data_IF_979195750356
#
_entry.id   IF_979195750356
#
_cell.length_a   1.000
_cell.length_b   1.000
_cell.length_c   1.000
_cell.angle_alpha   90.00
_cell.angle_beta   90.00
_cell.angle_gamma   90.00
#
_symmetry.space_group_name_H-M   'P 1'
#
loop_
_entity.id
_entity.type
_entity.pdbx_description
1 polymer ?
#
# COMPACT_ATOMS: atom_id res chain seq x y z
N UNK A 1 16.85 -3.20 -22.21
CA UNK A 1 18.04 -2.81 -21.98
C UNK A 1 18.31 -2.10 -20.40
N UNK A 2 17.01 -1.62 -20.08
CA UNK A 2 17.32 -0.93 -18.68
C UNK A 2 17.02 -2.23 -17.40
N UNK A 3 15.97 -2.90 -17.61
CA UNK A 3 16.52 -4.02 -16.83
C UNK A 3 17.51 -4.95 -16.60
N UNK A 4 18.15 -5.06 -17.72
CA UNK A 4 19.72 -5.77 -17.38
C UNK A 4 20.83 -5.01 -17.25
N UNK A 5 20.07 -3.55 -17.08
CA UNK A 5 21.30 -2.59 -16.03
C UNK A 5 21.35 -2.57 -14.73
N UNK A 6 19.62 -3.10 -14.08
CA UNK A 6 19.49 -3.23 -13.00
C UNK A 6 20.16 -4.63 -12.45
N UNK A 7 19.61 -5.61 -12.68
CA UNK A 7 21.01 -6.80 -12.20
C UNK A 7 22.44 -6.74 -12.22
N UNK A 8 22.86 -6.20 -13.68
CA UNK A 8 24.42 -5.83 -13.05
C UNK A 8 24.92 -4.99 -12.07
N UNK A 9 24.15 -4.03 -12.17
CA UNK A 9 23.82 -2.44 -10.32
C UNK A 9 23.88 -3.53 -9.15
N UNK A 10 23.17 -4.87 -9.16
CA UNK A 10 22.82 -5.09 -8.15
C UNK A 10 23.37 -6.05 -8.17
N UNK A 11 24.14 -6.77 -8.57
CA UNK A 11 25.10 -7.99 -8.34
C UNK A 11 24.40 -9.20 -8.65
N UNK A 12 23.51 -9.42 -9.31
CA UNK A 12 22.13 -10.51 -9.64
C UNK A 12 22.38 -10.78 -11.22
N UNK A 13 22.20 -12.21 -10.77
CA UNK A 13 22.20 -12.90 -12.10
C UNK A 13 20.61 -13.31 -12.90
N UNK A 14 20.35 -12.53 -14.13
CA UNK A 14 19.25 -12.44 -14.14
C UNK A 14 18.89 -13.45 -15.62
N UNK A 15 17.85 -13.78 -16.04
CA UNK A 15 18.01 -14.22 -17.82
C UNK A 15 16.71 -13.52 -17.95
N UNK A 16 16.85 -12.80 -18.84
CA UNK A 16 15.50 -12.16 -19.70
C UNK A 16 15.08 -12.80 -21.20
N UNK A 17 13.86 -12.71 -21.80
CA UNK A 17 13.67 -13.10 -22.58
C UNK A 17 12.91 -11.25 -23.05
N UNK A 18 13.13 -11.49 -24.76
CA UNK A 18 12.60 -10.47 -25.14
C UNK A 18 12.13 -10.82 -26.93
N UNK A 19 10.65 -10.36 -27.28
CA UNK A 19 10.25 -10.41 -28.44
C UNK A 19 8.66 -11.10 -28.03
N UNK A 20 8.16 -11.67 -28.82
CA UNK A 20 7.07 -12.13 -28.67
C UNK A 20 7.03 -13.42 -27.93
N UNK A 21 7.85 -14.44 -27.27
CA UNK A 21 7.67 -15.41 -26.73
C UNK A 21 7.85 -14.96 -25.08
N UNK A 22 8.38 -13.71 -25.33
CA UNK A 22 8.25 -12.46 -23.95
C UNK A 22 6.75 -12.68 -23.34
N UNK A 23 5.76 -12.27 -24.32
CA UNK A 23 4.49 -12.17 -23.88
C UNK A 23 3.65 -12.81 -23.13
N UNK A 24 3.92 -13.05 -21.68
CA UNK A 24 3.47 -13.81 -20.38
C UNK A 24 2.25 -14.04 -20.23
N UNK A 25 1.29 -13.59 -21.53
CA UNK A 25 0.06 -13.90 -21.59
C UNK A 25 -0.27 -14.99 -21.61
N UNK A 26 0.60 -15.77 -23.19
CA UNK A 26 0.75 -16.92 -24.01
C UNK A 26 1.61 -18.11 -23.97
N UNK A 27 3.05 -17.23 -23.16
CA UNK A 27 3.88 -17.92 -22.83
C UNK A 27 4.53 -17.95 -21.25
N UNK A 28 5.30 -19.27 -20.81
CA UNK A 28 6.12 -19.59 -19.94
C UNK A 28 7.54 -19.41 -20.57
N UNK A 29 8.03 -18.44 -20.98
CA UNK A 29 9.09 -18.09 -21.52
C UNK A 29 10.66 -18.54 -21.03
N UNK A 30 10.49 -19.29 -19.37
CA UNK A 30 11.34 -19.73 -18.88
C UNK A 30 11.34 -21.32 -18.29
N UNK A 31 10.16 -21.94 -18.60
CA UNK A 31 9.54 -22.89 -18.16
C UNK A 31 9.45 -23.39 -16.59
N UNK A 32 9.01 -22.38 -16.10
CA UNK A 32 8.80 -21.84 -14.74
C UNK A 32 7.70 -22.30 -13.68
N UNK A 33 6.34 -22.86 -14.55
CA UNK A 33 5.34 -23.24 -13.61
C UNK A 33 6.08 -24.84 -12.76
N UNK A 34 5.46 -24.30 -11.51
CA UNK A 34 5.56 -25.17 -10.66
C UNK A 34 7.14 -24.94 -10.09
N UNK A 35 7.63 -24.20 -10.38
CA UNK A 35 9.21 -24.33 -10.00
C UNK A 35 9.68 -23.29 -9.12
N UNK A 36 9.02 -22.35 -9.13
CA UNK A 36 9.38 -20.74 -8.43
C UNK A 36 8.94 -20.72 -6.64
N UNK A 37 10.48 -20.73 -6.26
CA UNK A 37 10.65 -20.33 -4.58
C UNK A 37 9.65 -18.86 -4.12
N UNK A 38 9.77 -18.12 -5.44
CA UNK A 38 9.13 -16.87 -5.10
C UNK A 38 8.83 -16.06 -6.45
N UNK A 39 7.61 -15.68 -5.77
CA UNK A 39 7.19 -14.84 -7.50
C UNK A 39 7.04 -13.40 -6.78
N UNK A 40 7.40 -12.06 -7.34
CA UNK A 40 7.37 -11.02 -6.99
C UNK A 40 6.72 -10.04 -8.53
N UNK A 41 5.72 -9.62 -8.40
CA UNK A 41 5.20 -8.93 -9.37
C UNK A 41 4.29 -7.29 -9.42
N UNK A 42 4.75 -6.52 -10.34
CA UNK A 42 3.29 -5.38 -10.41
C UNK A 42 2.99 -5.84 -12.28
N UNK A 43 1.95 -6.62 -12.45
CA UNK A 43 1.46 -6.43 -13.40
C UNK A 43 0.58 -5.25 -13.95
N UNK A 44 1.22 -5.08 -14.82
CA UNK A 44 -0.03 -3.58 -15.51
C UNK A 44 -1.33 -4.56 -15.30
N UNK A 45 -2.77 -3.34 -14.83
CA UNK A 45 -3.57 -3.49 -14.31
C UNK A 45 -4.64 -3.72 -15.39
N UNK A 46 -6.24 -3.99 -15.18
CA UNK A 46 -7.05 -4.23 -16.26
C UNK A 46 -7.30 -4.08 -17.59
N UNK A 47 -5.43 -5.00 -17.71
CA UNK A 47 -5.54 -5.24 -19.60
C UNK A 47 -6.44 -6.04 -20.34
N UNK A 48 -6.98 -5.51 -20.90
CA UNK A 48 -8.29 -6.07 -22.20
C UNK A 48 -8.10 -6.84 -22.90
N UNK A 49 -8.76 -7.16 -23.91
CA UNK A 49 -8.69 -8.36 -25.30
C UNK A 49 -7.73 -9.16 -25.35
N UNK A 50 -7.02 -9.86 -24.15
CA UNK A 50 -5.90 -11.07 -24.52
C UNK A 50 -7.26 -12.22 -24.64
N UNK A 51 -6.58 -12.76 -25.62
CA UNK A 51 -6.99 -13.72 -26.52
C UNK A 51 -7.43 -15.25 -25.36
N UNK A 52 -8.35 -15.34 -24.97
CA UNK A 52 -8.72 -16.99 -24.12
C UNK A 52 -7.97 -18.26 -25.04
N UNK A 53 -8.12 -18.33 -25.97
CA UNK A 53 -7.68 -19.83 -25.97
C UNK A 53 -5.83 -19.87 -26.25
N UNK A 54 -5.60 -18.77 -26.57
CA UNK A 54 -3.86 -18.58 -26.44
C UNK A 54 -3.53 -18.76 -25.01
N UNK A 55 -4.33 -17.96 -23.93
CA UNK A 55 -3.95 -17.84 -22.46
C UNK A 55 -4.52 -19.08 -21.46
N UNK A 56 -5.50 -20.01 -22.14
CA UNK A 56 -5.77 -21.54 -21.96
C UNK A 56 -4.61 -22.24 -22.49
N UNK A 57 -4.02 -22.23 -23.51
CA UNK A 57 -3.31 -23.19 -24.27
C UNK A 57 -2.05 -23.12 -23.39
N UNK A 58 -1.55 -21.45 -22.76
CA UNK A 58 -0.55 -21.48 -21.73
C UNK A 58 -0.69 -22.59 -20.31
N UNK A 59 -1.50 -23.26 -20.35
CA UNK A 59 -1.54 -24.25 -19.21
C UNK A 59 -1.30 -23.73 -17.55
N UNK A 60 -1.66 -22.52 -17.52
CA UNK A 60 -1.39 -21.99 -15.97
C UNK A 60 -2.40 -21.59 -15.63
N UNK A 61 -3.60 -21.49 -15.53
CA UNK A 61 -5.05 -21.62 -14.90
C UNK A 61 -5.26 -22.21 -14.10
N UNK A 62 -4.68 -22.88 -12.65
CA UNK A 62 -5.60 -23.74 -11.86
C UNK A 62 -6.97 -23.61 -11.35
N UNK A 63 -7.61 -22.37 -11.39
CA UNK A 63 -8.62 -22.08 -11.21
C UNK A 63 -9.61 -21.67 -11.94
N UNK A 64 -9.03 -21.80 -13.29
CA UNK A 64 -9.90 -21.59 -15.07
C UNK A 64 -9.91 -20.26 -14.88
N UNK A 65 -10.41 -19.82 -16.55
CA UNK A 65 -10.36 -19.00 -17.47
C UNK A 65 -11.27 -17.75 -16.65
N UNK A 66 -10.92 -16.71 -16.67
CA UNK A 66 -11.96 -15.58 -16.60
C UNK A 66 -13.04 -15.08 -17.54
N UNK A 67 -13.84 -14.03 -17.18
CA UNK A 67 -14.79 -13.73 -17.90
C UNK A 67 -14.24 -13.73 -19.31
N UNK A 68 -14.87 -14.08 -20.06
CA UNK A 68 -14.48 -14.31 -21.66
C UNK A 68 -15.63 -13.77 -22.65
N UNK A 69 -15.30 -12.63 -23.51
CA UNK A 69 -16.56 -12.00 -24.22
C UNK A 69 -16.91 -13.26 -25.30
N UNK A 70 -18.34 -13.44 -25.20
CA UNK A 70 -18.74 -14.71 -26.37
C UNK A 70 -18.52 -14.13 -27.61
N UNK A 71 -18.32 -13.19 -28.28
CA UNK A 71 -18.54 -12.50 -29.84
C UNK A 71 -17.13 -12.83 -29.92
N UNK A 72 -15.81 -11.71 -29.33
CA UNK A 72 -14.41 -11.16 -29.44
C UNK A 72 -13.56 -12.73 -29.25
N UNK A 73 -14.32 -13.49 -28.47
CA UNK A 73 -13.49 -14.71 -27.30
C UNK A 73 -11.97 -13.99 -26.60
N UNK A 74 -12.51 -13.02 -26.47
CA UNK A 74 -11.50 -12.35 -25.58
C UNK A 74 -11.66 -12.08 -24.04
N UNK A 75 -10.80 -12.14 -23.37
CA UNK A 75 -10.69 -12.05 -21.88
C UNK A 75 -10.80 -10.44 -21.93
N UNK A 76 -12.04 -10.07 -20.75
CA UNK A 76 -12.77 -8.93 -20.72
C UNK A 76 -11.80 -7.93 -19.50
N UNK A 77 -11.13 -8.65 -18.54
CA UNK A 77 -10.02 -8.40 -17.69
C UNK A 77 -9.01 -9.10 -17.34
N UNK A 78 -8.07 -8.95 -17.65
CA UNK A 78 -6.71 -10.21 -17.27
C UNK A 78 -6.37 -9.93 -16.17
N UNK A 79 -6.68 -9.50 -14.95
CA UNK A 79 -6.27 -9.25 -13.43
C UNK A 79 -5.91 -10.94 -12.82
N UNK A 80 -7.18 -11.49 -13.21
CA UNK A 80 -7.33 -12.77 -12.59
C UNK A 80 -6.66 -13.90 -13.42
N UNK A 81 -5.88 -13.41 -14.80
CA UNK A 81 -5.37 -14.31 -15.53
C UNK A 81 -3.22 -14.28 -14.59
N UNK A 82 -3.23 -13.00 -13.94
CA UNK A 82 -2.03 -12.87 -13.66
C UNK A 82 -1.89 -13.09 -12.21
N UNK A 83 -3.26 -13.15 -11.36
CA UNK A 83 -3.55 -13.78 -10.00
C UNK A 83 -3.09 -15.64 -10.27
N UNK A 84 -3.70 -15.78 -11.45
CA UNK A 84 -3.42 -17.66 -11.62
C UNK A 84 -2.34 -17.61 -12.22
N UNK A 85 -1.84 -16.91 -12.96
CA UNK A 85 -0.05 -17.22 -13.59
C UNK A 85 1.21 -17.69 -12.05
N UNK A 86 0.93 -16.30 -10.96
CA UNK A 86 1.56 -16.02 -10.44
C UNK A 86 1.29 -17.21 -9.14
N UNK A 87 0.37 -17.56 -8.85
CA UNK A 87 0.25 -19.02 -7.90
C UNK A 87 0.99 -20.16 -9.16
N UNK A 88 0.45 -20.42 -10.35
CA UNK A 88 0.46 -21.74 -10.96
C UNK A 88 2.49 -21.74 -11.28
N UNK A 89 3.16 -20.27 -10.91
CA UNK A 89 4.44 -20.50 -10.98
C UNK A 89 5.21 -21.19 -9.59
N UNK A 90 4.19 -20.69 -8.91
CA UNK A 90 5.01 -21.55 -7.19
C UNK A 90 5.19 -22.56 -6.76
N UNK A 91 5.96 -23.62 -6.24
CA UNK A 91 6.56 -24.55 -6.09
C UNK A 91 5.52 -25.16 -5.14
N UNK A 92 5.53 -26.14 -4.42
CA UNK A 92 4.63 -26.81 -2.54
C UNK A 92 5.06 -25.60 -1.88
N UNK A 93 6.16 -25.08 -1.91
CA UNK A 93 7.02 -24.57 -0.58
C UNK A 93 6.82 -22.74 -0.96
N UNK A 94 6.37 -22.27 -2.42
CA UNK A 94 6.07 -21.18 -2.74
C UNK A 94 5.98 -20.16 -1.90
N UNK A 95 6.40 -19.09 -2.52
CA UNK A 95 6.02 -17.55 -1.84
C UNK A 95 5.35 -16.77 -3.39
N UNK A 96 4.42 -15.86 -3.04
CA UNK A 96 3.91 -14.62 -4.32
C UNK A 96 3.96 -13.71 -3.50
N UNK A 97 4.41 -12.33 -3.72
CA UNK A 97 3.83 -11.30 -3.47
C UNK A 97 3.89 -10.24 -4.62
N UNK A 98 2.54 -9.90 -4.83
CA UNK A 98 2.37 -9.18 -6.15
C UNK A 98 1.36 -7.87 -5.58
N UNK A 99 1.50 -6.83 -6.62
CA UNK A 99 0.45 -5.20 -6.62
C UNK A 99 -0.68 -5.99 -7.62
N UNK A 100 -2.00 -5.64 -7.07
CA UNK A 100 -3.00 -5.76 -8.16
C UNK A 100 -3.86 -4.47 -7.98
N UNK A 101 -4.81 -3.97 -8.68
CA UNK A 101 -6.11 -2.77 -8.98
C UNK A 101 -6.81 -3.40 -7.32
N UNK A 102 -7.39 -2.27 -6.80
CA UNK A 102 -7.98 -2.67 -5.55
C UNK A 102 -9.44 -3.56 -6.37
N UNK A 103 -9.68 -3.17 -7.33
CA UNK A 103 -11.08 -3.48 -7.95
C UNK A 103 -11.16 -5.53 -7.91
N UNK A 104 -9.81 -5.82 -7.70
CA UNK A 104 -9.63 -7.32 -7.90
C UNK A 104 -9.87 -8.37 -6.93
N UNK A 105 -9.73 -7.43 -5.91
CA UNK A 105 -10.49 -8.07 -4.51
C UNK A 105 -12.08 -8.52 -4.30
N UNK A 106 -12.80 -7.76 -4.91
CA UNK A 106 -14.28 -8.03 -4.86
C UNK A 106 -15.35 -8.23 -6.08
N UNK A 107 -14.36 -8.65 -7.25
CA UNK A 107 -14.52 -8.72 -8.54
C UNK A 107 -15.51 -9.66 -8.52
N UNK A 108 -16.94 -9.93 -9.72
CA UNK A 108 -17.84 -10.71 -9.31
C UNK A 108 -17.59 -11.76 -10.72
N UNK A 109 -18.89 -12.20 -10.76
CA UNK A 109 -19.17 -13.62 -11.91
C UNK A 109 -17.71 -14.57 -11.57
N UNK A 110 -17.32 -14.63 -12.87
CA UNK A 110 -15.80 -15.87 -13.18
C UNK A 110 -14.76 -15.18 -12.55
N UNK A 111 -14.81 -14.24 -12.26
CA UNK A 111 -12.96 -13.98 -11.16
C UNK A 111 -13.97 -13.98 -10.16
N UNK A 112 -15.09 -14.65 -9.62
CA UNK A 112 -15.54 -14.72 -8.07
C UNK A 112 -15.31 -16.05 -8.01
N UNK A 113 -15.88 -16.85 -8.99
CA UNK A 113 -15.31 -18.30 -8.95
C UNK A 113 -14.13 -18.45 -8.98
N UNK A 114 -13.13 -18.24 -9.43
CA UNK A 114 -11.77 -18.49 -9.58
C UNK A 114 -10.71 -17.90 -7.84
N UNK A 115 -11.52 -16.29 -7.36
CA UNK A 115 -11.12 -16.57 -6.10
C UNK A 115 -11.58 -17.26 -4.94
N UNK A 116 -12.99 -17.70 -5.39
CA UNK A 116 -13.19 -19.01 -4.43
C UNK A 116 -12.07 -19.97 -4.24
N UNK A 117 -11.90 -20.44 -5.40
CA UNK A 117 -11.42 -21.64 -5.57
C UNK A 117 -9.53 -21.59 -5.08
N UNK A 118 -9.50 -20.12 -5.22
CA UNK A 118 -8.00 -19.62 -4.77
C UNK A 118 -7.77 -19.84 -3.35
N UNK A 119 -9.10 -19.07 -2.82
CA UNK A 119 -9.28 -18.71 -1.11
C UNK A 119 -9.40 -20.22 -0.46
N UNK A 120 -9.99 -21.62 -1.14
CA UNK A 120 -10.54 -22.88 -0.90
C UNK A 120 -8.79 -23.39 -0.85
N UNK A 121 -7.90 -22.64 -1.42
CA UNK A 121 -6.48 -23.78 -1.46
C UNK A 121 -6.29 -23.79 0.22
N UNK A 122 -6.13 -22.60 0.51
CA UNK A 122 -5.72 -22.32 2.04
C UNK A 122 -3.80 -21.52 1.89
N UNK A 123 -3.69 -21.05 0.54
CA UNK A 123 -2.62 -20.22 0.10
C UNK A 123 -2.71 -18.77 0.51
N UNK A 124 -3.35 -18.50 0.36
CA UNK A 124 -4.17 -16.85 0.43
C UNK A 124 -3.30 -16.63 2.06
N UNK A 125 -2.79 -15.71 2.26
CA UNK A 125 -1.46 -15.28 3.23
C UNK A 125 -2.32 -13.98 3.46
N UNK A 126 -1.48 -12.79 3.42
CA UNK A 126 -1.83 -12.19 3.43
C UNK A 126 -2.59 -10.86 2.57
N UNK A 127 -3.28 -9.94 3.15
CA UNK A 127 -3.94 -9.07 2.17
C UNK A 127 -3.73 -7.49 2.49
N UNK A 128 -3.46 -6.60 1.87
CA UNK A 128 -3.24 -5.07 2.24
C UNK A 128 -3.82 -4.49 1.24
N UNK A 129 -5.07 -3.65 1.94
CA UNK A 129 -5.36 -2.56 1.12
C UNK A 129 -4.21 -1.31 1.28
N UNK A 130 -3.72 -0.51 -0.23
CA UNK A 130 -2.98 0.57 0.05
C UNK A 130 -3.62 2.10 -0.56
N UNK A 131 -3.85 2.95 0.10
CA UNK A 131 -4.57 4.12 -0.37
C UNK A 131 -4.28 4.87 -1.90
N UNK A 132 -4.75 5.95 -1.92
CA UNK A 132 -3.75 6.44 -3.61
C UNK A 132 -2.66 7.07 -3.26
N UNK A 133 -2.28 7.45 -4.78
CA UNK A 133 -1.03 8.10 -4.61
C UNK A 133 0.06 7.58 -4.39
N UNK A 134 0.39 5.66 -4.20
CA UNK A 134 1.67 5.29 -4.12
C UNK A 134 2.41 5.03 -5.61
N UNK A 135 1.84 6.02 -7.05
CA UNK A 135 2.82 5.74 -7.77
C UNK A 135 2.67 6.84 -8.40
N UNK A 136 3.64 6.93 -8.56
CA UNK A 136 4.63 8.54 -9.49
C UNK A 136 3.37 9.46 -10.31
N UNK A 137 2.87 8.15 -11.62
CA UNK A 137 2.22 8.51 -12.32
C UNK A 137 0.79 8.77 -12.14
N UNK A 138 0.41 7.81 -11.54
CA UNK A 138 -0.97 7.48 -11.37
C UNK A 138 -1.31 7.55 -9.87
N UNK A 139 -2.73 8.15 -9.93
CA UNK A 139 -3.68 8.31 -8.58
C UNK A 139 -4.29 7.15 -7.97
N UNK A 140 -4.09 5.74 -8.43
CA UNK A 140 -5.35 4.68 -8.27
C UNK A 140 -4.81 3.79 -6.63
N UNK A 141 -5.81 3.39 -5.97
CA UNK A 141 -5.57 2.78 -5.14
C UNK A 141 -5.36 0.85 -5.37
N UNK A 142 -4.30 0.42 -4.77
CA UNK A 142 -4.04 -0.60 -5.45
C UNK A 142 -4.10 -1.69 -3.99
N UNK A 143 -3.77 -2.89 -4.21
CA UNK A 143 -4.18 -4.16 -2.94
C UNK A 143 -2.56 -4.99 -3.60
N UNK A 144 -2.15 -5.69 -1.77
CA UNK A 144 -0.87 -6.18 -1.98
C UNK A 144 -1.45 -7.53 -1.52
N UNK A 145 -1.22 -8.68 -2.47
CA UNK A 145 -1.34 -10.13 -2.33
C UNK A 145 -0.35 -10.86 -2.25
N UNK A 146 -0.45 -11.55 -1.19
CA UNK A 146 0.73 -11.92 -0.65
C UNK A 146 -0.12 -14.01 -0.20
N UNK A 147 0.75 -15.05 -1.19
CA UNK A 147 0.65 -16.37 -1.47
C UNK A 147 1.62 -16.98 -0.36
N UNK A 148 1.13 -17.72 0.26
CA UNK A 148 2.14 -19.30 1.15
C UNK A 148 1.92 -20.31 0.69
N UNK A 149 2.50 -21.09 0.24
CA UNK A 149 1.84 -22.50 -0.12
C UNK A 149 2.46 -23.50 1.13
N UNK A 150 3.26 -23.19 1.74
CA UNK A 150 3.96 -23.51 3.11
C UNK A 150 3.32 -23.09 4.29
N UNK A 151 2.04 -22.65 4.67
CA UNK A 151 1.48 -21.73 6.06
C UNK A 151 1.18 -23.12 6.89
N UNK A 152 1.86 -22.34 8.14
CA UNK A 152 1.48 -23.18 9.85
C UNK A 152 -0.07 -23.72 9.38
N UNK A 153 0.04 -25.16 10.34
CA UNK A 153 -0.88 -25.44 9.88
C UNK A 153 -2.05 -24.70 11.01
N UNK A 154 -1.51 -24.19 11.82
CA UNK A 154 -2.71 -23.07 12.98
C UNK A 154 -3.51 -22.18 12.04
N UNK A 155 -2.71 -21.64 10.75
CA UNK A 155 -3.08 -20.59 10.05
C UNK A 155 -3.50 -20.99 8.75
N UNK A 156 -3.90 -22.11 8.18
CA UNK A 156 -3.98 -22.45 7.37
C UNK A 156 -5.24 -22.45 6.29
N UNK A 157 -6.35 -22.20 7.68
CA UNK A 157 -7.69 -22.04 7.11
C UNK A 157 -8.01 -20.28 7.34
N UNK A 158 -6.65 -19.17 7.49
CA UNK A 158 -6.95 -18.06 7.89
C UNK A 158 -6.55 -17.17 6.88
N UNK A 159 -6.93 -15.75 7.36
CA UNK A 159 -5.88 -15.02 6.14
C UNK A 159 -6.18 -13.46 6.90
N UNK A 160 -4.75 -13.10 7.10
CA UNK A 160 -4.87 -11.85 7.32
C UNK A 160 -4.73 -10.71 6.42
N UNK A 161 -5.96 -10.01 7.21
CA UNK A 161 -6.27 -8.68 6.18
C UNK A 161 -5.52 -7.25 6.92
N UNK A 162 -4.79 -6.41 5.66
CA UNK A 162 -4.31 -5.22 6.59
C UNK A 162 -5.35 -4.13 5.69
N UNK A 163 -5.91 -2.83 6.43
CA UNK A 163 -6.18 -1.87 5.98
C UNK A 163 -4.91 -0.67 6.24
N UNK A 164 -3.85 -0.42 5.29
CA UNK A 164 -3.38 0.14 5.79
C UNK A 164 -3.85 2.26 4.65
N UNK A 165 -4.79 2.05 4.47
CA UNK A 165 -5.35 3.24 3.66
C UNK A 165 -4.80 4.48 3.63
N UNK A 166 -4.76 5.06 5.68
CA UNK A 166 -4.56 5.59 6.29
C UNK A 166 -3.30 5.48 6.94
N UNK A 167 -2.40 4.63 6.61
CA UNK A 167 -1.13 4.62 7.20
C UNK A 167 -0.45 4.66 6.53
N UNK A 168 0.57 5.83 6.45
CA UNK A 168 1.29 6.54 5.42
C UNK A 168 2.00 7.97 5.73
N UNK A 169 3.22 8.22 4.85
CA UNK A 169 3.86 9.71 5.01
C UNK A 169 3.27 10.12 3.63
N UNK A 170 3.02 11.52 3.73
CA UNK A 170 2.61 12.22 2.51
C UNK A 170 3.81 13.21 2.62
N UNK A 171 4.81 12.39 1.02
CA UNK A 171 5.89 12.95 0.71
C UNK A 171 5.75 14.13 -0.34
N UNK A 172 4.57 14.37 -0.67
CA UNK A 172 3.72 15.47 -1.47
C UNK A 172 2.65 15.74 -1.93
N UNK A 173 1.83 16.81 -2.74
CA UNK A 173 0.46 16.72 -2.83
C UNK A 173 0.12 15.53 -4.27
N UNK A 174 0.62 15.24 -4.24
CA UNK A 174 0.78 13.71 -5.33
C UNK A 174 1.23 12.54 -5.24
N UNK A 175 2.04 12.70 -4.19
CA UNK A 175 2.79 11.03 -3.57
C UNK A 175 2.80 10.95 -2.23
N UNK A 176 2.60 9.72 -1.77
CA UNK A 176 2.42 8.85 -0.37
C UNK A 176 3.34 8.04 -0.27
N UNK A 177 3.85 7.40 0.70
CA UNK A 177 5.24 6.74 0.56
C UNK A 177 4.87 5.82 1.79
N UNK A 178 5.30 4.53 2.43
CA UNK A 178 5.78 3.76 3.24
C UNK A 178 7.29 4.53 4.08
N UNK A 179 7.50 5.42 5.02
CA UNK A 179 8.55 4.83 5.83
C UNK A 179 9.16 3.65 6.30
N UNK A 180 10.57 3.83 6.32
CA UNK A 180 11.23 2.64 6.65
C UNK A 180 10.86 1.91 7.99
N UNK A 181 10.39 2.30 8.63
CA UNK A 181 9.51 2.35 10.26
C UNK A 181 7.95 1.99 10.05
N UNK A 182 7.19 2.77 9.03
CA UNK A 182 6.23 1.91 8.98
C UNK A 182 5.92 0.93 8.16
N UNK A 183 7.08 0.47 7.21
CA UNK A 183 7.08 -0.96 6.40
C UNK A 183 7.27 -1.58 7.19
N UNK A 184 8.55 -1.55 8.56
CA UNK A 184 8.62 -2.71 9.14
C UNK A 184 7.31 -2.51 10.33
N UNK A 185 6.92 -1.81 10.45
CA UNK A 185 5.91 -1.99 11.43
C UNK A 185 4.38 -2.98 11.09
N UNK A 186 3.94 -2.25 9.49
CA UNK A 186 3.13 -3.79 8.85
C UNK A 186 3.47 -4.78 8.86
N UNK A 187 5.17 -5.00 9.02
CA UNK A 187 5.60 -6.23 8.63
C UNK A 187 5.53 -6.83 10.43
N UNK A 188 5.79 -6.51 11.21
CA UNK A 188 5.65 -6.93 12.22
C UNK A 188 4.39 -6.91 12.80
N UNK A 189 3.43 -7.06 11.91
CA UNK A 189 2.28 -6.96 11.98
C UNK A 189 1.61 -8.52 11.43
N UNK A 190 2.61 -8.76 10.87
CA UNK A 190 2.27 -9.61 9.85
C UNK A 190 3.49 -11.50 10.34
N UNK A 191 4.66 -10.70 11.27
CA UNK A 191 5.28 -11.83 12.16
C UNK A 191 4.76 -11.74 13.07
N UNK A 192 3.57 -11.08 13.95
CA UNK A 192 2.94 -11.67 15.05
C UNK A 192 1.82 -12.62 14.78
N UNK A 193 1.24 -12.36 13.67
CA UNK A 193 0.25 -13.01 13.13
C UNK A 193 0.79 -15.10 12.77
N UNK A 194 1.99 -14.58 12.21
CA UNK A 194 2.55 -15.97 12.03
C UNK A 194 3.30 -16.85 13.19
N UNK A 195 3.26 -16.06 14.50
CA UNK A 195 3.68 -16.48 15.63
C UNK A 195 5.21 -16.16 16.10
N UNK A 196 5.65 -15.68 14.95
CA UNK A 196 7.30 -15.03 14.91
C UNK A 196 7.50 -13.81 15.60
N UNK A 197 7.23 -14.48 17.32
CA UNK A 197 7.40 -13.32 18.08
C UNK A 197 8.60 -12.44 18.59
N UNK A 198 9.88 -13.43 18.07
CA UNK A 198 11.15 -13.22 18.26
C UNK A 198 11.50 -11.77 17.11
N UNK A 199 11.06 -11.66 16.03
CA UNK A 199 11.10 -10.39 15.16
C UNK A 199 10.56 -9.08 15.33
N UNK A 200 9.27 -9.79 15.50
CA UNK A 200 9.13 -8.26 16.53
C UNK A 200 9.72 -8.03 17.52
N UNK A 201 10.28 -8.71 18.49
CA UNK A 201 11.19 -8.06 19.35
C UNK A 201 12.68 -7.30 19.17
N UNK A 202 12.68 -8.21 18.38
CA UNK A 202 14.08 -7.52 17.26
C UNK A 202 13.71 -6.04 17.02
N UNK A 203 12.29 -5.83 16.08
CA UNK A 203 12.02 -4.30 15.78
C UNK A 203 11.86 -3.49 17.02
N UNK A 204 11.36 -4.24 18.38
CA UNK A 204 11.72 -3.03 19.35
C UNK A 204 12.85 -2.83 19.99
N UNK A 205 13.40 -3.91 19.47
CA UNK A 205 15.03 -3.36 20.03
C UNK A 205 16.02 -2.90 19.10
N UNK A 206 15.52 -2.12 17.75
CA UNK A 206 15.80 -1.72 17.22
C UNK A 206 15.54 0.02 17.07
N UNK A 207 13.81 0.00 17.52
CA UNK A 207 13.76 1.04 17.90
C UNK A 207 14.35 1.99 19.38
N UNK A 208 14.40 0.94 20.17
CA UNK A 208 15.42 1.41 21.40
C UNK A 208 16.77 2.09 21.42
N UNK A 209 17.43 1.31 20.17
CA UNK A 209 18.79 1.68 19.61
C UNK A 209 18.89 2.50 19.32
N UNK A 210 17.86 3.15 18.42
CA UNK A 210 17.99 4.40 17.82
C UNK A 210 17.21 5.66 18.61
N UNK A 211 16.47 5.37 19.38
CA UNK A 211 15.44 6.46 20.08
C UNK A 211 16.14 7.00 21.63
N UNK A 212 16.96 5.50 22.29
CA UNK A 212 17.35 5.52 23.48
C UNK A 212 16.54 5.75 24.49
N UNK A 213 16.07 7.21 25.50
CA UNK A 213 14.95 7.04 26.44
C UNK A 213 13.60 8.14 25.70
N UNK A 214 14.80 8.55 24.24
CA UNK A 214 13.60 9.47 23.94
C UNK A 214 12.10 9.16 23.65
N UNK A 215 11.16 10.19 23.66
CA UNK A 215 9.73 9.98 23.96
C UNK A 215 9.11 10.77 22.76
N UNK A 216 7.97 10.87 22.59
CA UNK A 216 7.47 11.88 21.33
C UNK A 216 7.16 13.08 22.56
N UNK A 217 6.67 13.04 23.70
CA UNK A 217 6.90 14.12 24.10
C UNK A 217 8.19 14.82 24.46
N UNK A 218 9.07 14.05 24.73
CA UNK A 218 10.58 14.62 24.41
C UNK A 218 11.27 15.40 23.25
N UNK A 219 10.67 14.49 22.38
CA UNK A 219 11.20 14.89 21.11
C UNK A 219 10.58 16.26 20.06
N UNK A 220 9.35 16.16 20.64
CA UNK A 220 8.37 17.00 20.60
C UNK A 220 8.76 18.45 21.08
N UNK A 221 8.78 18.80 22.11
CA UNK A 221 10.09 19.60 23.17
C UNK A 221 11.22 20.23 22.58
N UNK A 222 11.71 19.27 22.13
CA UNK A 222 13.71 19.32 21.23
C UNK A 222 13.35 19.91 19.94
N UNK A 223 12.20 19.31 19.18
CA UNK A 223 11.85 19.89 18.05
C UNK A 223 10.97 21.33 18.04
N UNK A 224 10.57 21.46 18.94
CA UNK A 224 10.05 23.24 18.97
C UNK A 224 11.07 24.00 19.91
N UNK A 225 11.81 23.69 20.65
CA UNK A 225 13.04 24.94 21.67
C UNK A 225 13.88 24.51 19.55
N UNK A 226 14.26 23.71 19.07
CA UNK A 226 15.12 23.86 17.81
C UNK A 226 15.30 25.04 17.13
N UNK A 227 13.31 24.94 16.54
CA UNK A 227 12.72 25.74 15.42
C UNK A 227 12.64 27.29 15.86
N UNK A 228 12.62 27.36 17.76
CA UNK A 228 12.79 28.76 18.16
C UNK A 228 14.07 29.51 18.03
N UNK A 229 15.47 28.56 18.65
CA UNK A 229 16.48 28.72 18.24
C UNK A 229 17.01 28.78 16.82
N UNK A 230 16.79 27.99 16.14
CA UNK A 230 16.87 28.58 14.80
C UNK A 230 16.27 29.91 13.97
N UNK A 231 15.09 29.85 14.40
CA UNK A 231 14.67 31.44 14.13
C UNK A 231 15.42 32.16 14.44
N UNK A 232 15.51 32.34 15.72
CA UNK A 232 16.74 33.45 16.82
C UNK A 232 17.99 33.22 15.86
N UNK A 233 18.51 32.36 15.80
CA UNK A 233 20.19 32.77 15.22
C UNK A 233 19.92 33.54 13.43
N UNK A 234 18.97 32.64 12.78
CA UNK A 234 18.54 33.34 11.21
C UNK A 234 18.55 34.91 11.08
N UNK A 235 17.65 35.16 12.13
CA UNK A 235 17.30 37.04 12.41
C UNK A 235 18.26 37.60 12.49
N UNK A 236 19.85 36.52 13.74
CA UNK A 236 20.49 37.50 14.24
C UNK A 236 21.83 37.50 13.04
N UNK A 237 21.88 36.47 12.14
CA UNK A 237 23.01 36.22 11.10
C UNK A 237 23.20 37.83 10.08
N UNK A 238 24.40 37.63 9.96
CA UNK A 238 24.68 38.74 9.15
C UNK A 238 24.35 38.06 7.99
N UNK A 239 24.44 39.08 6.71
CA UNK A 239 23.85 38.73 5.31
C UNK A 239 24.98 37.62 4.96
N UNK A 240 26.11 37.59 5.02
CA UNK A 240 27.26 36.56 4.72
C UNK A 240 26.79 35.36 4.85
N UNK A 241 26.59 34.95 6.41
CA UNK A 241 26.47 34.13 7.10
C UNK A 241 24.96 33.22 6.61
N UNK A 242 24.01 34.41 6.44
CA UNK A 242 22.72 33.69 6.63
C UNK A 242 22.16 32.21 5.64
N UNK A 243 22.79 32.29 4.62
CA UNK A 243 22.23 31.47 3.98
C UNK A 243 23.24 29.52 4.28
N UNK A 244 24.38 29.65 5.03
CA UNK A 244 24.92 28.75 5.65
C UNK A 244 24.36 28.57 7.09
N UNK A 245 24.04 29.37 7.81
CA UNK A 245 23.50 29.26 8.97
C UNK A 245 21.95 28.69 9.17
N UNK A 246 21.21 28.73 8.15
CA UNK A 246 19.89 28.70 7.58
C UNK A 246 19.93 27.41 7.09
N UNK A 247 21.06 26.47 6.82
CA UNK A 247 21.05 25.22 6.36
C UNK A 247 21.52 24.55 7.53
N UNK A 248 22.78 25.09 8.17
CA UNK A 248 22.90 24.21 9.51
C UNK A 248 21.99 24.16 10.35
N UNK A 249 20.61 24.83 10.60
CA UNK A 249 19.16 25.13 11.01
C UNK A 249 18.74 23.93 11.01
N UNK A 250 18.33 23.78 9.71
CA UNK A 250 17.48 23.25 8.70
C UNK A 250 17.71 21.45 8.86
N UNK A 251 19.26 21.28 8.95
CA UNK A 251 19.85 20.08 9.24
C UNK A 251 19.23 19.91 10.50
N UNK A 252 19.53 20.18 11.39
CA UNK A 252 19.42 19.98 12.80
C UNK A 252 17.46 19.92 13.26
N UNK A 253 17.08 20.76 11.96
CA UNK A 253 15.13 20.72 12.63
C UNK A 253 15.07 19.28 11.89
N UNK A 254 15.55 18.87 10.59
CA UNK A 254 15.44 17.10 10.02
C UNK A 254 15.89 16.47 10.44
N UNK A 255 16.59 16.53 11.27
CA UNK A 255 17.16 15.37 12.16
C UNK A 255 16.02 15.19 13.57
N UNK A 256 16.11 15.92 13.91
CA UNK A 256 14.97 15.89 15.16
C UNK A 256 13.54 15.28 14.49
N UNK A 257 12.71 15.73 12.99
CA UNK A 257 11.87 15.63 12.48
C UNK A 257 12.01 14.34 12.59
N UNK A 258 13.24 13.85 11.87
CA UNK A 258 13.04 12.04 12.00
C UNK A 258 13.27 11.09 13.47
N UNK A 259 13.88 12.16 13.88
CA UNK A 259 13.45 11.38 15.54
C UNK A 259 12.08 11.12 15.58
N UNK A 260 11.65 12.09 16.11
CA UNK A 260 10.28 12.52 16.00
C UNK A 260 9.02 11.71 15.68
N UNK A 261 9.26 11.34 14.11
CA UNK A 261 8.57 10.24 13.09
C UNK A 261 9.12 9.17 13.70
N UNK A 262 10.40 8.55 13.96
CA UNK A 262 10.50 7.16 14.73
C UNK A 262 9.69 7.11 15.86
N UNK A 263 9.96 8.17 16.94
CA UNK A 263 9.21 8.00 18.21
C UNK A 263 8.00 7.95 18.13
N UNK A 264 6.88 8.25 16.97
CA UNK A 264 5.15 8.41 16.93
C UNK A 264 5.46 6.73 16.32
N UNK A 265 6.24 6.37 15.62
CA UNK A 265 5.80 4.92 15.04
C UNK A 265 6.20 3.69 15.80
N UNK A 266 7.18 4.20 16.85
CA UNK A 266 7.13 2.82 18.02
C UNK A 266 5.74 3.29 18.68
N UNK A 267 5.47 4.34 19.61
CA UNK A 267 4.66 4.42 20.34
C UNK A 267 3.06 3.78 19.52
N UNK A 268 3.12 3.75 18.21
CA UNK A 268 1.94 3.85 17.21
C UNK A 268 1.54 1.70 17.53
N UNK A 269 3.16 1.48 17.13
CA UNK A 269 3.56 0.13 17.30
C UNK A 269 2.88 -0.56 18.86
N UNK A 270 3.39 -0.27 19.51
CA UNK A 270 3.44 -0.24 21.14
C UNK A 270 2.21 -0.32 21.64
N UNK A 271 1.43 0.83 21.59
CA UNK A 271 -0.14 0.55 21.68
C UNK A 271 -1.17 -0.18 20.99
N UNK A 272 -0.79 -1.00 20.03
CA UNK A 272 -1.40 -1.51 19.57
C UNK A 272 -0.84 -3.14 19.95
N UNK A 273 0.34 -3.40 19.87
CA UNK A 273 0.67 -4.70 20.01
C UNK A 273 1.75 -4.83 21.14
N UNK A 274 1.91 -3.69 22.03
CA UNK A 274 3.06 -3.96 23.48
C UNK A 274 3.25 -4.88 24.06
N UNK A 275 2.27 -6.29 23.81
CA UNK A 275 2.50 -7.38 24.84
C UNK A 275 3.01 -8.25 24.02
N UNK A 276 3.68 -7.95 22.34
CA UNK A 276 4.53 -9.13 21.46
C UNK A 276 2.96 -10.40 21.17
N UNK A 277 1.80 -10.04 20.86
CA UNK A 277 0.87 -10.92 20.67
C UNK A 277 -0.38 -10.27 19.78
N UNK A 278 -0.44 -11.57 19.08
CA UNK A 278 -1.26 -10.91 18.07
C UNK A 278 -2.76 -10.71 18.24
N UNK A 279 -3.43 -9.21 18.07
CA UNK A 279 -4.66 -9.12 18.26
C UNK A 279 -5.68 -8.53 16.93
N UNK A 280 -6.83 -8.58 16.38
CA UNK A 280 -7.15 -8.12 15.75
C UNK A 280 -6.99 -6.44 16.17
N UNK A 281 -6.81 -4.96 15.49
CA UNK A 281 -7.35 -3.59 15.65
C UNK A 281 -7.97 -3.34 14.84
N UNK A 282 -9.15 -2.45 14.93
CA UNK A 282 -10.29 -1.88 14.51
C UNK A 282 -9.91 -0.94 13.38
N UNK A 283 -10.15 -0.81 12.25
CA UNK A 283 -9.87 -0.29 11.68
C UNK A 283 -8.48 -0.38 10.67
N UNK A 284 -7.49 -1.19 11.43
CA UNK A 284 -5.96 -1.36 10.80
C UNK A 284 -5.97 -2.81 10.75
N UNK A 285 -6.03 -3.95 10.90
CA UNK A 285 -6.16 -5.49 10.99
C UNK A 285 -6.95 -6.71 11.65
N UNK A 286 -7.38 -7.36 10.71
CA UNK A 286 -7.96 -8.53 11.35
C UNK A 286 -7.57 -10.11 10.75
N UNK A 287 -7.52 -11.09 11.79
CA UNK A 287 -7.56 -12.87 11.02
C UNK A 287 -9.01 -12.61 10.46
N UNK A 288 -9.14 -13.28 9.75
CA UNK A 288 -10.77 -14.14 9.04
C UNK A 288 -9.95 -15.40 8.65
N UNK A 289 -11.28 -16.16 9.32
CA UNK A 289 -11.27 -17.33 9.03
C UNK A 289 -12.14 -17.63 6.92
N UNK A 290 -11.90 -19.21 6.42
CA UNK A 290 -12.11 -18.79 5.23
C UNK A 290 -13.94 -19.18 5.07
N UNK A 291 -13.88 -19.41 6.26
CA UNK A 291 -15.68 -19.58 6.53
C UNK A 291 -16.10 -17.77 6.92
N UNK A 292 -15.35 -17.50 7.23
CA UNK A 292 -15.89 -15.54 7.34
C UNK A 292 -15.69 -15.18 5.82
N UNK A 293 -14.50 -15.97 5.07
CA UNK A 293 -14.64 -14.96 3.90
C UNK A 293 -15.76 -15.33 2.83
N UNK A 294 -16.58 -16.93 3.32
CA UNK A 294 -17.39 -17.47 2.26
C UNK A 294 -18.57 -16.92 2.67
N UNK A 295 -19.15 -16.45 3.79
CA UNK A 295 -19.58 -15.79 4.56
C UNK A 295 -20.11 -14.17 3.40
N UNK A 296 -18.54 -13.62 3.17
CA UNK A 296 -18.76 -12.18 2.59
C UNK A 296 -18.18 -12.60 0.99
N UNK A 297 -19.12 -13.61 0.42
CA UNK A 297 -18.97 -13.94 -1.20
C UNK A 297 -17.60 -14.28 -1.51
N UNK A 298 -16.53 -14.43 -0.92
CA UNK A 298 -15.23 -14.53 -0.89
C UNK A 298 -14.58 -13.01 -1.05
N UNK A 299 -15.16 -11.94 -0.75
CA UNK A 299 -14.39 -10.86 -1.38
C UNK A 299 -12.56 -10.83 -0.33
N UNK A 300 -12.05 -10.40 -0.83
CA UNK A 300 -10.91 -10.17 -0.18
C UNK A 300 -10.26 -8.49 -0.08
N UNK A 301 -11.12 -7.73 0.19
CA UNK A 301 -10.70 -6.87 0.47
C UNK A 301 -10.94 -6.07 1.78
N UNK A 302 -9.30 -5.71 2.43
CA UNK A 302 -9.41 -5.70 4.05
C UNK A 302 -10.48 -4.91 4.77
N UNK A 303 -10.87 -3.94 3.90
CA UNK A 303 -12.11 -2.86 4.74
C UNK A 303 -13.27 -3.32 4.87
N UNK A 304 -13.39 -4.74 4.55
CA UNK A 304 -14.41 -5.31 4.94
C UNK A 304 -14.97 -6.30 6.14
N UNK A 305 -13.41 -6.56 6.46
CA UNK A 305 -12.86 -7.39 7.34
C UNK A 305 -12.64 -6.59 9.03
N UNK A 306 -11.28 -5.62 8.81
CA UNK A 306 -10.95 -4.68 9.62
C UNK A 306 -12.23 -3.71 10.59
N UNK A 307 -13.25 -3.04 10.12
CA UNK A 307 -14.00 -2.63 10.49
C UNK A 307 -13.82 -1.38 10.34
N UNK A 308 -14.38 -0.11 11.08
CA UNK A 308 -14.36 1.05 11.52
C UNK A 308 -13.69 1.45 12.62
N UNK A 309 -12.37 2.33 12.55
CA UNK A 309 -11.96 2.82 13.99
C UNK A 309 -13.19 3.56 14.23
N UNK A 310 -13.08 3.42 15.93
CA UNK A 310 -13.67 5.00 16.66
C UNK A 310 -12.93 5.93 15.91
N UNK A 311 -13.15 6.99 15.63
CA UNK A 311 -13.16 8.36 14.99
C UNK A 311 -12.93 9.06 16.43
N UNK A 312 -12.63 9.42 16.92
CA UNK A 312 -12.50 10.33 18.34
C UNK A 312 -13.38 11.32 18.15
N UNK A 313 -14.34 11.72 19.16
CA UNK A 313 -15.04 12.64 18.63
C UNK A 313 -14.31 13.67 18.83
N UNK A 314 -14.12 15.00 17.75
CA UNK A 314 -13.68 16.34 17.48
C UNK A 314 -14.52 16.92 18.42
N UNK A 315 -15.28 16.79 18.90
CA UNK A 315 -16.02 18.08 20.04
C UNK A 315 -16.66 18.97 19.53
N UNK A 316 -17.25 18.68 17.96
CA UNK A 316 -17.29 19.55 16.84
C UNK A 316 -19.10 19.15 16.50
N UNK A 317 -19.87 19.72 16.77
CA UNK A 317 -21.62 19.30 16.42
C UNK A 317 -21.48 19.73 14.98
N UNK A 318 -21.90 18.61 14.26
CA UNK A 318 -22.39 18.29 12.97
C UNK A 318 -23.07 19.16 12.39
N UNK A 319 -24.06 19.61 12.97
CA UNK A 319 -24.85 20.88 12.32
C UNK A 319 -23.80 22.10 12.10
N UNK A 320 -23.36 22.52 13.25
CA UNK A 320 -22.06 23.86 13.50
C UNK A 320 -21.70 23.60 12.07
N UNK A 321 -20.54 22.34 12.36
CA UNK A 321 -19.22 22.17 11.29
C UNK A 321 -20.28 22.35 9.62
N UNK A 322 -21.54 22.13 9.21
CA UNK A 322 -21.97 21.82 8.14
C UNK A 322 -22.61 22.97 7.61
N UNK A 323 -23.34 24.28 8.71
CA UNK A 323 -23.49 25.29 8.54
C UNK A 323 -22.21 26.55 7.87
N UNK A 324 -21.07 25.82 8.97
CA UNK A 324 -19.75 26.51 8.62
C UNK A 324 -19.40 26.30 6.95
N UNK A 325 -19.55 25.05 6.86
CA UNK A 325 -19.41 24.92 5.16
C UNK A 325 -19.81 24.99 4.48
N UNK A 326 -21.54 25.26 4.63
CA UNK A 326 -22.40 25.82 3.53
C UNK A 326 -22.18 27.16 3.43
N UNK A 327 -21.66 28.21 4.82
CA UNK A 327 -21.53 29.51 4.21
C UNK A 327 -20.04 29.75 3.82
N UNK A 328 -18.75 28.89 3.94
CA UNK A 328 -17.81 28.97 3.22
C UNK A 328 -18.15 28.83 1.37
N UNK A 329 -18.95 27.46 0.96
CA UNK A 329 -19.68 27.18 -0.05
C UNK A 329 -20.56 28.52 -0.97
N UNK A 330 -21.01 28.98 -0.28
CA UNK A 330 -21.44 30.21 -0.20
C UNK A 330 -21.17 31.67 -0.54
N UNK A 331 -19.70 31.59 -0.04
CA UNK A 331 -18.92 32.70 -0.16
C UNK A 331 -17.80 32.40 -1.19
N UNK A 332 -17.21 30.97 -1.81
CA UNK A 332 -16.14 30.63 -2.59
C UNK A 332 -17.52 31.07 -4.15
N UNK A 333 -18.56 30.61 -3.89
CA UNK A 333 -19.50 30.25 -5.22
C UNK A 333 -19.62 31.82 -5.80
N UNK A 334 -19.71 32.86 -4.53
CA UNK A 334 -19.74 34.45 -4.99
C UNK A 334 -18.43 34.99 -5.57
N UNK A 335 -17.37 34.61 -4.88
CA UNK A 335 -16.21 35.17 -5.70
C UNK A 335 -15.81 34.62 -6.95
N UNK A 336 -16.40 33.14 -7.06
CA UNK A 336 -16.02 32.48 -8.60
C UNK A 336 -16.69 33.54 -9.48
N UNK A 337 -18.45 33.66 -9.28
CA UNK A 337 -19.19 34.62 -9.83
C UNK A 337 -18.11 36.40 -10.32
N UNK A 338 -18.02 36.35 -8.82
CA UNK A 338 -17.07 37.57 -9.43
C UNK A 338 -15.93 38.10 -10.27
N UNK A 339 -14.86 36.70 -9.76
CA UNK A 339 -14.04 36.53 -11.01
C UNK A 339 -14.07 36.15 -12.34
N UNK A 340 -15.43 35.75 -12.52
CA UNK A 340 -16.31 35.38 -13.53
C UNK A 340 -16.07 36.38 -14.78
N UNK A 341 -16.97 37.23 -13.67
CA UNK A 341 -17.72 38.89 -14.26
C UNK A 341 -16.13 39.57 -14.82
N UNK A 342 -14.87 39.92 -14.05
CA UNK A 342 -13.89 40.19 -14.15
C UNK A 342 -13.26 39.83 -15.50
N UNK A 343 -13.39 38.41 -15.40
CA UNK A 343 -12.44 38.01 -16.45
C UNK A 343 -13.48 38.26 -18.20
N UNK A 344 -14.82 38.14 -18.15
CA UNK A 344 -15.87 38.58 -19.23
C UNK A 344 -15.58 39.85 -19.65
N UNK A 345 -15.74 40.96 -18.12
CA UNK A 345 -15.02 42.45 -18.67
C UNK A 345 -13.57 42.66 -19.52
N UNK A 346 -12.80 41.56 -18.74
CA UNK A 346 -11.22 41.65 -19.70
C UNK A 346 -11.34 41.32 -21.08
N UNK A 347 -12.01 40.30 -21.33
CA UNK A 347 -11.89 39.74 -22.69
C UNK A 347 -13.13 40.67 -23.20
N UNK A 348 -13.75 41.32 -23.41
CA UNK A 348 -14.13 42.51 -23.84
C UNK A 348 -13.61 43.88 -24.30
N UNK A 349 -12.87 43.59 -23.28
CA UNK A 349 -11.41 45.36 -23.32
C UNK A 349 -11.20 45.16 -24.21
N UNK A 350 -10.29 43.75 -24.31
CA UNK A 350 -9.61 42.60 -25.57
C UNK A 350 -10.09 42.67 -27.10
N UNK A 351 -11.42 43.23 -27.57
CA UNK A 351 -12.06 43.17 -28.50
C UNK A 351 -11.79 44.31 -29.13
#
# INVERSE_FOLDING_TARGET
MIVFGLFVVHGLNGRIISGDEANSFYHDAHNLAGKCDYVMANPPFNVDKVKAESASAAGRLPFGLPGVNQKTKEVGNANYLWISYFYAYLNDHGRAGFVMASSATDSANKDRDIREKLVRTGDVDVMVSVGNNFFYTLSLPCSLWFFDRNKHADIRDKVLFIDARNYYTVVDRTLNEWTEWQLRNLQAIVHLYRGEKGKYEKLLADYRAVLGDTTVASAQEALDRQKADAKEAIANATRKDKKRIEAEQNALIAELEETLETARQHEWLTEKFGDGEYKDVLGLCKIATIQEIEEKNYSLTPGAYVGVAEQEDDGVDFHERMNEIHAELAQLNKEANDLMDEIQKAWEELK
#
